data_IF_649951379221
#
_entry.id   IF_649951379221
#
_cell.length_a   1.000
_cell.length_b   1.000
_cell.length_c   1.000
_cell.angle_alpha   90.00
_cell.angle_beta   90.00
_cell.angle_gamma   90.00
#
_symmetry.space_group_name_H-M   'P 1'
#
loop_
_entity.id
_entity.type
_entity.pdbx_description
1 polymer ?
#
# COMPACT_ATOMS: atom_id res chain seq x y z
N UNK A 1 -21.00 7.54 10.04
CA UNK A 1 -19.98 8.96 9.91
C UNK A 1 -18.54 8.55 9.86
N UNK A 2 -17.63 7.33 11.09
CA UNK A 2 -16.24 6.64 10.45
C UNK A 2 -16.14 6.06 9.29
N UNK A 3 -17.64 4.86 8.84
CA UNK A 3 -16.91 4.57 7.54
C UNK A 3 -16.47 5.34 6.62
N UNK A 4 -17.33 6.25 6.40
CA UNK A 4 -16.38 7.18 4.79
C UNK A 4 -15.54 7.65 4.92
N UNK A 5 -14.82 7.96 6.35
CA UNK A 5 -13.46 8.80 6.83
C UNK A 5 -12.32 7.99 6.26
N UNK A 6 -12.74 6.34 6.66
CA UNK A 6 -11.96 5.04 6.55
C UNK A 6 -11.54 4.94 5.56
N UNK A 7 -13.16 4.70 4.50
CA UNK A 7 -13.26 4.49 2.88
C UNK A 7 -11.83 5.25 1.94
N UNK A 8 -12.29 6.86 2.45
CA UNK A 8 -11.57 7.78 1.77
C UNK A 8 -10.24 7.75 1.74
N UNK A 9 -9.60 7.42 3.44
CA UNK A 9 -8.33 7.07 3.69
C UNK A 9 -7.62 6.09 2.66
N UNK A 10 -8.20 4.84 3.06
CA UNK A 10 -7.57 3.45 1.91
C UNK A 10 -7.61 4.07 0.52
N UNK A 11 -8.93 4.73 0.15
CA UNK A 11 -8.72 5.16 -1.26
C UNK A 11 -7.14 6.29 -1.83
N UNK A 12 -7.02 7.23 -0.94
CA UNK A 12 -5.79 7.52 -0.98
C UNK A 12 -4.67 7.27 -0.85
N UNK A 13 -4.35 6.06 -0.18
CA UNK A 13 -3.29 5.09 -0.13
C UNK A 13 -3.17 4.00 -1.02
N UNK A 14 -3.60 3.87 -1.35
CA UNK A 14 -4.25 2.58 -2.65
C UNK A 14 -3.38 3.20 -4.02
N UNK A 15 -4.09 4.79 -4.00
CA UNK A 15 -3.76 5.51 -5.00
C UNK A 15 -1.98 5.80 -5.09
N UNK A 16 -1.87 6.71 -4.01
CA UNK A 16 -0.17 6.78 -3.51
C UNK A 16 0.68 5.22 -3.82
N UNK A 17 0.14 3.92 -3.66
CA UNK A 17 0.83 2.92 -4.10
C UNK A 17 1.31 2.97 -5.41
N UNK A 18 -0.53 2.54 -5.81
CA UNK A 18 -0.16 2.51 -7.23
C UNK A 18 0.53 3.21 -8.24
N UNK A 19 0.51 4.76 -7.39
CA UNK A 19 1.28 5.68 -8.36
C UNK A 19 2.60 5.81 -8.24
N UNK A 20 2.83 5.08 -6.89
CA UNK A 20 4.90 4.94 -6.33
C UNK A 20 4.79 5.96 -5.72
N UNK A 21 4.07 6.71 -4.95
CA UNK A 21 3.97 7.56 -4.18
C UNK A 21 4.36 6.94 -2.88
N UNK A 22 3.89 5.71 -2.55
CA UNK A 22 4.51 4.70 -1.71
C UNK A 22 5.20 3.55 -2.17
N UNK A 23 6.65 3.42 -1.68
CA UNK A 23 7.14 2.42 -1.62
C UNK A 23 6.68 0.66 -1.11
N UNK A 24 6.11 -0.28 -2.05
CA UNK A 24 6.19 -1.33 -0.89
C UNK A 24 7.11 -2.46 -2.39
N UNK A 25 7.29 -3.48 -1.81
CA UNK A 25 7.93 -4.74 -2.30
C UNK A 25 7.00 -5.49 -2.85
N UNK A 26 7.40 -6.17 -3.80
CA UNK A 26 6.19 -7.24 -4.27
C UNK A 26 5.81 -8.08 -3.71
N UNK A 27 5.60 -8.98 -2.68
CA UNK A 27 5.30 -9.61 -1.53
C UNK A 27 3.99 -8.80 -0.96
N UNK A 28 4.83 -7.56 -0.47
CA UNK A 28 3.85 -6.57 0.23
C UNK A 28 2.62 -5.74 -0.70
N UNK A 29 2.97 -5.73 -2.15
CA UNK A 29 2.18 -5.16 -3.07
C UNK A 29 1.16 -6.80 -3.43
N UNK A 30 1.12 -7.34 -3.60
CA UNK A 30 0.56 -8.85 -3.73
C UNK A 30 -0.37 -9.05 -2.70
N UNK A 31 0.17 -8.92 -1.00
CA UNK A 31 -0.92 -9.32 -0.39
C UNK A 31 -2.05 -7.47 -0.50
N UNK A 32 -1.56 -6.31 -0.82
CA UNK A 32 -2.68 -5.21 -0.42
C UNK A 32 -3.49 -5.53 -1.68
N UNK A 33 -2.82 -6.30 -2.45
CA UNK A 33 -3.54 -6.32 -3.85
C UNK A 33 -4.58 -7.01 -3.81
N UNK A 34 -4.49 -8.30 -3.49
CA UNK A 34 -5.50 -9.58 -2.92
C UNK A 34 -6.48 -8.57 -1.29
N UNK A 35 -6.00 -7.63 -1.00
CA UNK A 35 -7.16 -7.36 0.19
C UNK A 35 -8.24 -6.01 -0.53
N UNK A 36 -7.19 -5.34 -1.40
CA UNK A 36 -8.21 -4.69 -2.40
C UNK A 36 -9.26 -5.63 -3.33
N UNK A 37 -8.91 -6.88 -3.88
CA UNK A 37 -9.66 -7.38 -4.19
C UNK A 37 -10.87 -7.73 -3.70
N UNK A 38 -10.55 -8.46 -2.31
CA UNK A 38 -11.86 -8.60 -1.12
C UNK A 38 -12.63 -7.79 -0.45
N UNK A 39 -11.88 -6.27 -0.78
CA UNK A 39 -12.93 -5.25 -0.31
C UNK A 39 -13.53 -4.47 -2.01
N UNK A 40 -12.98 -4.92 -2.68
CA UNK A 40 -14.22 -4.86 -4.18
C UNK A 40 -15.12 -5.48 -4.57
N UNK A 41 -14.20 -6.88 -4.76
CA UNK A 41 -15.56 -7.86 -5.34
C UNK A 41 -15.65 -8.58 -4.59
N UNK A 42 -15.34 -8.91 -2.96
CA UNK A 42 -16.00 -9.60 -1.76
C UNK A 42 -15.51 -11.50 -2.03
N UNK A 43 -15.98 -11.72 -1.52
CA UNK A 43 -15.65 -13.35 -1.14
C UNK A 43 -15.41 -13.92 -2.70
N UNK A 44 -14.15 -14.74 -3.07
CA UNK A 44 -13.81 -15.42 -3.82
C UNK A 44 -14.99 -16.40 -4.07
N UNK A 45 -15.37 -16.46 -5.45
CA UNK A 45 -16.07 -17.17 -6.08
C UNK A 45 -15.67 -17.69 -7.64
N UNK A 46 -14.95 -19.09 -7.46
CA UNK A 46 -14.77 -19.60 -8.47
C UNK A 46 -15.80 -19.60 -10.06
N UNK A 47 -17.09 -19.47 -9.73
CA UNK A 47 -18.39 -19.71 -10.66
C UNK A 47 -18.54 -18.45 -11.09
N UNK A 48 -18.13 -17.21 -10.28
CA UNK A 48 -18.59 -15.87 -11.14
C UNK A 48 -16.98 -15.64 -11.38
N UNK A 49 -15.91 -15.97 -10.68
CA UNK A 49 -14.40 -14.49 -11.40
C UNK A 49 -14.30 -15.40 -12.56
N UNK A 50 -14.26 -16.86 -12.81
CA UNK A 50 -13.49 -17.28 -13.56
C UNK A 50 -11.54 -16.71 -13.78
N UNK A 51 -10.90 -17.07 -14.86
CA UNK A 51 -9.26 -16.75 -14.85
C UNK A 51 -9.49 -15.26 -15.40
N UNK A 52 -10.13 -14.02 -15.42
CA UNK A 52 -9.54 -13.05 -15.44
C UNK A 52 -10.61 -11.57 -14.85
N UNK A 53 -10.89 -11.82 -13.60
CA UNK A 53 -11.92 -11.15 -12.91
C UNK A 53 -11.76 -10.15 -11.87
N UNK A 54 -9.93 -9.74 -12.35
CA UNK A 54 -9.07 -8.71 -12.03
C UNK A 54 -8.25 -8.24 -13.12
N UNK A 55 -7.73 -7.56 -13.17
CA UNK A 55 -6.28 -6.32 -13.99
C UNK A 55 -5.40 -5.64 -13.46
N UNK A 56 -4.20 -6.39 -13.29
CA UNK A 56 -3.06 -6.58 -12.32
C UNK A 56 -2.84 -4.91 -12.35
N UNK A 57 -2.96 -4.40 -13.45
CA UNK A 57 -2.61 -2.95 -13.52
C UNK A 57 -3.53 -2.26 -12.42
N UNK A 58 -4.72 -2.48 -12.19
CA UNK A 58 -5.69 -2.11 -10.97
C UNK A 58 -5.35 -2.24 -9.57
N UNK A 59 -4.38 -2.78 -9.44
CA UNK A 59 -3.72 -3.52 -8.34
C UNK A 59 -2.81 -3.61 -7.63
N UNK A 60 -1.87 -3.55 -8.51
CA UNK A 60 -0.31 -3.67 -8.29
C UNK A 60 0.34 -2.64 -8.57
N UNK A 61 1.28 -1.87 -8.52
CA UNK A 61 2.39 -0.42 -9.08
C UNK A 61 2.82 -1.52 -10.25
N UNK A 62 3.66 -0.48 -11.11
CA UNK A 62 3.70 -0.81 -12.46
C UNK A 62 4.97 -1.68 -12.29
N UNK A 63 5.91 -0.90 -11.27
CA UNK A 63 7.31 -1.62 -10.95
C UNK A 63 7.01 -2.64 -10.08
N UNK A 64 6.09 -2.88 -9.49
CA UNK A 64 5.91 -4.63 -8.99
C UNK A 64 5.42 -5.56 -10.01
N UNK A 65 4.46 -4.92 -11.04
CA UNK A 65 4.68 -6.01 -11.92
C UNK A 65 5.54 -6.24 -13.22
N UNK A 66 6.27 -5.36 -13.87
CA UNK A 66 7.70 -5.09 -14.29
C UNK A 66 8.39 -6.35 -13.55
N UNK A 67 8.52 -6.61 -12.29
CA UNK A 67 9.69 -8.10 -11.92
C UNK A 67 8.64 -9.01 -11.29
N UNK A 68 7.54 -9.23 -11.31
CA UNK A 68 6.83 -10.12 -11.24
C UNK A 68 6.32 -10.67 -12.22
N UNK A 69 6.48 -12.00 -12.91
CA UNK A 69 5.91 -12.44 -14.18
C UNK A 69 4.77 -12.34 -14.01
N UNK A 70 3.42 -12.28 -15.27
CA UNK A 70 1.96 -12.32 -15.35
C UNK A 70 1.91 -13.62 -14.66
N UNK A 71 2.30 -14.63 -14.82
CA UNK A 71 2.01 -15.95 -14.84
C UNK A 71 2.01 -16.28 -12.60
N UNK A 72 2.64 -15.63 -12.29
CA UNK A 72 2.51 -15.53 -10.85
C UNK A 72 1.69 -14.63 -10.47
N UNK A 73 1.63 -13.49 -10.94
CA UNK A 73 0.41 -12.74 -10.57
C UNK A 73 -0.81 -13.61 -10.36
N UNK A 74 -1.25 -14.20 -11.75
CA UNK A 74 -2.52 -14.81 -12.27
C UNK A 74 -2.68 -16.17 -11.27
N UNK A 75 -1.39 -17.15 -10.76
CA UNK A 75 -2.03 -17.98 -10.50
C UNK A 75 -1.64 -17.72 -8.60
N UNK A 76 -1.26 -16.66 -7.81
CA UNK A 76 -0.94 -16.42 -6.41
C UNK A 76 -1.86 -15.51 -6.27
N UNK A 77 -2.30 -14.69 -6.79
CA UNK A 77 -3.28 -13.28 -6.35
C UNK A 77 -4.58 -13.77 -5.98
N UNK A 78 -5.39 -14.42 -7.16
CA UNK A 78 -6.31 -15.79 -6.73
C UNK A 78 -6.46 -16.55 -5.34
N UNK A 79 -5.56 -16.93 -5.50
CA UNK A 79 -4.85 -17.93 -3.79
C UNK A 79 -4.94 -16.79 -2.57
N UNK A 80 -4.56 -16.03 -2.76
CA UNK A 80 -4.63 -14.98 -1.53
C UNK A 80 -5.89 -14.31 -1.42
N UNK A 81 -6.66 -13.69 -2.73
CA UNK A 81 -7.94 -13.39 -2.42
C UNK A 81 -8.48 -14.60 -1.76
N UNK A 82 -8.60 -15.91 -2.16
CA UNK A 82 -9.83 -16.98 -1.34
C UNK A 82 -8.78 -16.88 0.14
N UNK A 83 -7.82 -17.01 0.87
CA UNK A 83 -7.44 -16.34 1.89
C UNK A 83 -8.26 -15.83 2.54
N UNK A 84 -8.85 -15.15 2.60
CA UNK A 84 -9.11 -13.93 2.97
C UNK A 84 -10.81 -13.73 2.82
N UNK A 85 -11.65 -14.60 2.60
CA UNK A 85 -12.51 -15.36 2.46
C UNK A 85 -13.19 -15.18 3.82
N UNK A 86 -14.51 -14.50 3.82
CA UNK A 86 -15.52 -14.12 5.36
C UNK A 86 -15.48 -12.95 5.80
N UNK A 87 -14.02 -12.35 5.09
CA UNK A 87 -13.98 -10.88 5.68
C UNK A 87 -14.81 -9.73 4.61
N UNK A 88 -14.77 -9.24 5.87
CA UNK A 88 -15.89 -7.75 5.04
C UNK A 88 -14.83 -7.13 4.57
N UNK A 89 -15.74 -6.09 3.46
CA UNK A 89 -15.03 -4.78 2.97
C UNK A 89 -14.33 -4.33 3.89
N UNK A 90 -15.26 -3.99 4.68
CA UNK A 90 -14.73 -2.60 5.30
C UNK A 90 -14.12 -3.38 6.54
N UNK A 91 -13.59 -4.52 6.83
CA UNK A 91 -12.50 -5.21 7.83
C UNK A 91 -11.10 -5.45 6.47
N UNK A 92 -11.48 -5.74 5.20
CA UNK A 92 -10.24 -5.74 4.37
C UNK A 92 -10.03 -4.30 4.28
N UNK A 93 -10.21 -3.50 4.01
CA UNK A 93 -10.02 -2.14 3.69
C UNK A 93 -8.93 -1.88 5.17
N UNK A 94 -9.19 -1.91 6.38
CA UNK A 94 -8.75 -1.81 7.56
C UNK A 94 -7.40 -2.89 7.74
N UNK A 95 -7.38 -3.98 7.03
CA UNK A 95 -6.52 -4.85 7.44
C UNK A 95 -5.17 -4.41 5.82
N UNK A 96 -5.44 -3.62 4.83
CA UNK A 96 -4.78 -2.49 3.72
C UNK A 96 -4.47 -1.59 4.67
N UNK A 97 -4.83 -1.01 5.44
CA UNK A 97 -4.57 -0.02 5.78
C UNK A 97 -3.55 -0.30 6.97
N UNK A 98 -3.74 -1.24 7.56
CA UNK A 98 -2.80 -2.14 8.67
C UNK A 98 -1.40 -2.43 8.44
N UNK A 99 -1.65 -3.04 6.78
CA UNK A 99 0.07 -3.60 6.15
C UNK A 99 0.78 -2.29 5.75
N UNK A 100 -0.16 -1.64 5.26
CA UNK A 100 0.69 -0.49 5.09
C UNK A 100 1.07 0.20 6.21
N UNK A 101 0.15 0.78 7.71
CA UNK A 101 1.12 1.61 8.29
C UNK A 101 2.23 0.65 9.00
N UNK A 102 2.40 -0.90 9.34
CA UNK A 102 3.71 -1.12 9.54
C UNK A 102 4.73 -1.09 8.80
N UNK A 103 4.27 -1.01 6.87
CA UNK A 103 5.14 -0.60 6.62
C UNK A 103 5.49 0.73 6.33
N UNK A 104 4.72 1.60 6.91
CA UNK A 104 4.53 3.26 7.04
C UNK A 104 4.77 3.43 8.15
N UNK A 105 5.77 3.41 8.53
CA UNK A 105 6.62 3.29 10.20
C UNK A 105 7.07 4.82 9.76
N UNK A 106 7.40 5.53 8.89
CA UNK A 106 7.62 6.66 8.34
C UNK A 106 6.86 7.51 7.24
N UNK A 107 5.35 7.15 7.23
CA UNK A 107 4.54 7.92 6.23
C UNK A 107 3.76 8.96 7.21
N UNK A 108 3.33 9.83 6.63
CA UNK A 108 3.13 11.11 7.01
C UNK A 108 4.59 11.99 7.68
N UNK A 109 5.09 11.28 7.32
CA UNK A 109 6.54 12.05 7.16
C UNK A 109 6.99 13.16 6.57
N UNK A 110 6.55 14.37 6.80
CA UNK A 110 7.16 15.50 5.92
C UNK A 110 8.42 15.70 6.20
N UNK A 111 9.41 15.62 4.90
CA UNK A 111 10.83 15.53 5.10
C UNK A 111 11.03 17.10 4.49
N UNK A 112 11.65 17.78 5.50
CA UNK A 112 12.29 18.93 5.67
C UNK A 112 13.71 19.28 5.76
N UNK A 113 14.61 19.41 4.34
CA UNK A 113 16.71 19.87 4.62
C UNK A 113 16.17 20.72 5.69
N UNK A 114 17.08 20.47 6.60
CA UNK A 114 17.92 21.49 7.77
C UNK A 114 19.10 21.15 8.03
N UNK A 115 19.75 22.30 8.20
CA UNK A 115 21.26 22.69 8.50
C UNK A 115 21.68 22.99 10.09
N UNK A 116 22.26 21.75 10.49
CA UNK A 116 22.68 21.82 12.19
C UNK A 116 23.17 23.23 12.61
N UNK A 117 24.03 23.70 12.15
CA UNK A 117 23.99 25.41 11.73
C UNK A 117 24.18 26.34 10.79
N UNK A 118 23.91 27.46 11.23
CA UNK A 118 23.73 28.64 10.27
C UNK A 118 24.35 28.99 9.12
N UNK A 119 25.73 28.44 9.14
CA UNK A 119 27.13 28.41 8.07
C UNK A 119 27.55 27.18 7.50
N UNK A 120 26.99 26.00 8.34
CA UNK A 120 27.45 24.42 8.00
C UNK A 120 26.94 24.22 6.28
N UNK A 121 27.94 24.33 5.51
CA UNK A 121 26.91 23.72 4.31
C UNK A 121 27.18 22.22 3.80
N UNK A 122 27.84 21.55 5.22
CA UNK A 122 28.45 20.33 4.53
C UNK A 122 27.49 18.94 5.33
N UNK A 123 26.56 19.59 6.28
CA UNK A 123 25.43 18.29 6.63
C UNK A 123 23.94 18.56 5.90
N UNK A 124 23.94 18.17 5.11
CA UNK A 124 22.30 17.99 4.98
C UNK A 124 21.51 16.68 5.32
N UNK A 125 21.07 17.64 6.97
CA UNK A 125 20.14 16.69 7.42
C UNK A 125 19.11 17.24 6.91
N UNK A 126 18.30 15.65 7.22
CA UNK A 126 16.68 15.68 6.19
C UNK A 126 15.34 15.23 7.69
N UNK A 127 14.99 16.23 8.45
CA UNK A 127 13.82 16.27 9.64
C UNK A 127 12.64 15.75 9.11
N UNK A 128 12.29 14.39 9.23
CA UNK A 128 11.11 14.08 9.34
C UNK A 128 10.03 14.42 10.29
N UNK A 129 8.87 15.13 9.41
CA UNK A 129 7.39 15.05 10.82
C UNK A 129 6.44 14.34 11.02
N UNK A 130 6.43 13.55 11.88
CA UNK A 130 5.36 12.91 11.73
C UNK A 130 4.26 13.08 12.91
N UNK A 131 3.40 12.31 13.04
CA UNK A 131 2.30 12.09 14.02
C UNK A 131 2.89 11.25 15.06
N UNK A 132 4.22 10.91 15.09
CA UNK A 132 4.80 10.00 16.27
C UNK A 132 5.64 10.99 17.22
N UNK A 133 6.07 11.98 16.29
CA UNK A 133 7.28 13.11 16.39
C UNK A 133 8.35 13.58 15.60
N UNK A 134 8.98 14.18 15.66
CA UNK A 134 10.54 14.27 14.90
C UNK A 134 11.25 13.45 14.41
N UNK A 135 11.65 12.72 13.52
CA UNK A 135 12.90 11.70 13.28
C UNK A 135 13.55 12.78 12.35
N UNK A 136 15.13 12.55 12.79
CA UNK A 136 16.23 13.24 12.03
C UNK A 136 17.09 12.12 11.32
N UNK A 137 17.26 12.73 9.99
CA UNK A 137 17.63 11.76 9.10
C UNK A 137 19.31 12.36 8.64
N UNK A 138 20.47 11.67 8.68
CA UNK A 138 21.74 11.85 8.23
C UNK A 138 21.48 11.79 6.39
N UNK A 139 22.29 12.56 5.91
CA UNK A 139 22.31 12.06 4.71
C UNK A 139 23.90 12.24 3.91
#
# INVERSE_FOLDING_TARGET
RQQSTRHLYYLQLRKDVLEGGIFVHEETAMLLASYALQAEVGDYNQSVHGNDYFVPEHYLPQRAIAKLTASYIRNTLPQLHKAHTGISDAQAEIEYLKVLAQKLQEYGIIFNKVSKFKKDKRGSYSLGISVRGLIVYEV
#
